data_IF_544925909010
#
_entry.id   IF_544925909010
#
_cell.length_a   1.000
_cell.length_b   1.000
_cell.length_c   1.000
_cell.angle_alpha   90.00
_cell.angle_beta   90.00
_cell.angle_gamma   90.00
#
_symmetry.space_group_name_H-M   'P 1'
#
loop_
_entity.id
_entity.type
_entity.pdbx_description
1 polymer ?
#
# COMPACT_ATOMS: atom_id res chain seq x y z
N UNK A 1 -23.65 -37.50 -16.15
CA UNK A 1 -24.18 -36.54 -16.05
C UNK A 1 -23.15 -35.63 -14.88
N UNK A 2 -22.42 -35.33 -16.07
CA UNK A 2 -21.27 -33.81 -16.01
C UNK A 2 -22.77 -32.27 -16.24
N UNK A 3 -22.30 -32.10 -15.16
CA UNK A 3 -23.33 -30.69 -15.29
C UNK A 3 -22.19 -29.90 -16.09
N UNK A 4 -22.82 -29.27 -17.05
CA UNK A 4 -21.99 -28.26 -17.30
C UNK A 4 -22.40 -26.96 -16.91
N UNK A 5 -21.45 -26.68 -16.02
CA UNK A 5 -21.05 -25.43 -15.67
C UNK A 5 -21.07 -24.37 -16.72
N UNK A 6 -22.40 -23.16 -16.60
CA UNK A 6 -22.35 -22.36 -17.70
C UNK A 6 -20.88 -21.63 -17.40
N UNK A 7 -19.73 -21.83 -17.86
CA UNK A 7 -18.98 -20.64 -18.60
C UNK A 7 -19.68 -18.88 -18.80
N UNK A 8 -20.10 -18.51 -17.57
CA UNK A 8 -20.67 -16.99 -18.13
C UNK A 8 -19.63 -16.36 -19.24
N UNK A 9 -20.11 -15.81 -19.85
CA UNK A 9 -18.83 -14.88 -20.85
C UNK A 9 -18.78 -13.91 -19.93
N UNK A 10 -17.55 -14.03 -19.40
CA UNK A 10 -17.06 -12.67 -18.18
C UNK A 10 -16.54 -11.44 -19.65
N UNK A 11 -17.63 -11.01 -20.78
CA UNK A 11 -17.12 -10.08 -21.74
C UNK A 11 -16.54 -9.14 -20.76
N UNK A 12 -15.56 -8.67 -20.51
CA UNK A 12 -14.83 -7.38 -20.66
C UNK A 12 -15.27 -6.11 -19.81
N UNK A 13 -15.08 -6.66 -18.70
CA UNK A 13 -15.33 -5.90 -17.23
C UNK A 13 -14.17 -5.70 -16.81
N UNK A 14 -13.86 -4.13 -16.98
CA UNK A 14 -12.79 -3.06 -16.80
C UNK A 14 -13.06 -2.52 -14.91
N UNK A 15 -11.94 -3.05 -14.26
CA UNK A 15 -12.08 -3.03 -12.76
C UNK A 15 -12.21 -1.64 -12.77
N UNK A 16 -11.82 -0.49 -13.44
CA UNK A 16 -12.19 0.86 -12.78
C UNK A 16 -13.80 1.38 -13.21
N UNK A 17 -14.25 1.04 -14.05
CA UNK A 17 -16.42 0.98 -14.19
C UNK A 17 -16.90 0.22 -13.55
N UNK A 18 -16.67 -0.88 -12.80
CA UNK A 18 -17.14 -1.50 -11.77
C UNK A 18 -18.37 -0.23 -10.49
N UNK A 19 -18.91 -0.48 -10.61
CA UNK A 19 -20.93 -0.33 -9.88
C UNK A 19 -20.16 -1.14 -8.24
N UNK A 20 -20.46 -0.61 -7.12
CA UNK A 20 -20.05 -1.20 -6.10
C UNK A 20 -21.92 -1.34 -5.60
N UNK A 21 -22.32 -2.58 -5.15
CA UNK A 21 -23.53 -2.75 -4.62
C UNK A 21 -24.00 -1.49 -3.00
N UNK A 22 -25.36 -1.17 -3.22
CA UNK A 22 -25.44 0.20 -2.34
C UNK A 22 -25.16 -0.25 -0.66
N UNK A 23 -24.84 -1.33 -0.36
CA UNK A 23 -24.48 -1.19 0.94
C UNK A 23 -22.48 -0.95 0.87
N UNK A 24 -21.90 -1.23 0.01
CA UNK A 24 -20.43 -1.34 -0.19
C UNK A 24 -20.17 0.65 -0.75
N UNK A 25 -21.73 1.72 -1.44
CA UNK A 25 -21.44 2.64 -2.21
C UNK A 25 -20.63 3.56 -1.42
N UNK A 26 -20.86 3.75 -0.41
CA UNK A 26 -20.22 5.18 1.00
C UNK A 26 -19.03 4.80 1.32
N UNK A 27 -18.76 3.23 1.37
CA UNK A 27 -17.67 2.85 1.71
C UNK A 27 -16.51 3.18 0.54
N UNK A 28 -16.93 2.74 -0.75
CA UNK A 28 -16.12 2.79 -1.98
C UNK A 28 -16.15 4.45 -2.24
N UNK A 29 -17.50 5.24 -2.18
CA UNK A 29 -16.95 6.90 -2.30
C UNK A 29 -15.74 7.64 -1.30
N UNK A 30 -15.87 6.73 -0.17
CA UNK A 30 -15.26 7.48 0.79
C UNK A 30 -13.29 6.97 0.55
N UNK A 31 -13.26 6.10 0.08
CA UNK A 31 -12.11 5.27 -0.24
C UNK A 31 -11.70 5.88 -1.54
N UNK A 32 -12.15 6.31 -2.83
CA UNK A 32 -11.79 7.13 -3.39
C UNK A 32 -11.33 8.35 -3.39
N UNK A 33 -12.03 9.00 -2.73
CA UNK A 33 -12.01 10.39 -2.04
C UNK A 33 -10.49 10.45 -1.24
N UNK A 34 -10.41 9.24 -0.17
CA UNK A 34 -9.22 9.40 0.55
C UNK A 34 -7.93 8.58 -0.37
N UNK A 35 -7.90 8.04 -1.07
CA UNK A 35 -7.04 7.58 -2.36
C UNK A 35 -6.53 8.91 -3.38
N UNK A 36 -7.57 9.63 -3.78
CA UNK A 36 -7.38 10.68 -4.44
C UNK A 36 -6.93 12.29 -3.63
N UNK A 37 -6.70 12.38 -2.66
CA UNK A 37 -6.24 12.97 -1.54
C UNK A 37 -4.69 13.67 -1.94
N UNK A 38 -4.69 14.57 -2.27
CA UNK A 38 -3.35 15.43 -2.57
C UNK A 38 -3.53 16.85 -1.95
N UNK A 39 -2.61 17.87 -1.77
CA UNK A 39 -2.56 19.21 -1.37
C UNK A 39 -3.42 20.22 -1.38
N UNK A 40 -4.35 19.99 -3.36
CA UNK A 40 -5.33 20.77 -3.07
C UNK A 40 -6.43 20.78 -2.87
N UNK A 41 -6.68 19.87 -2.68
CA UNK A 41 -8.20 19.00 -2.00
C UNK A 41 -8.44 18.36 -1.27
N UNK A 42 -7.49 18.46 0.20
CA UNK A 42 -7.28 18.00 1.30
C UNK A 42 -8.19 18.78 2.16
N UNK A 43 -8.47 19.63 2.32
CA UNK A 43 -9.72 20.73 2.97
C UNK A 43 -11.29 20.45 2.37
N UNK A 44 -11.17 19.91 0.92
CA UNK A 44 -12.31 19.39 0.58
C UNK A 44 -12.94 17.55 1.12
N UNK A 45 -11.88 17.50 0.48
CA UNK A 45 -11.90 15.63 1.12
C UNK A 45 -12.34 15.54 2.67
N UNK A 46 -11.22 16.14 3.00
CA UNK A 46 -11.61 15.93 4.61
C UNK A 46 -12.99 16.67 5.05
N UNK A 47 -13.91 17.39 4.95
CA UNK A 47 -15.23 17.90 4.86
C UNK A 47 -15.79 16.91 4.42
N UNK A 48 -16.32 16.45 3.03
CA UNK A 48 -16.55 15.09 2.65
C UNK A 48 -16.56 13.92 3.58
N UNK A 49 -15.75 13.71 3.93
CA UNK A 49 -15.32 12.41 4.51
C UNK A 49 -15.80 13.06 6.41
N UNK A 50 -15.90 13.84 6.58
CA UNK A 50 -16.53 14.28 7.53
C UNK A 50 -18.07 14.37 7.89
N UNK A 51 -18.40 14.93 6.70
CA UNK A 51 -20.24 14.59 6.73
C UNK A 51 -20.51 13.59 6.39
N UNK A 52 -19.67 12.54 5.44
CA UNK A 52 -20.09 10.91 5.74
C UNK A 52 -20.22 10.34 7.25
N UNK A 53 -19.32 11.10 8.04
CA UNK A 53 -18.96 9.63 9.19
C UNK A 53 -20.42 10.64 10.38
N UNK A 54 -21.03 11.78 10.23
CA UNK A 54 -21.90 12.66 10.54
C UNK A 54 -23.12 11.91 10.55
N UNK A 55 -23.68 11.99 9.18
CA UNK A 55 -24.56 11.09 8.20
C UNK A 55 -24.96 9.59 8.66
N UNK A 56 -23.39 8.99 9.36
CA UNK A 56 -23.09 7.74 9.98
C UNK A 56 -23.79 6.58 8.58
N UNK A 57 -22.91 7.61 7.35
CA UNK A 57 -23.01 6.76 6.41
C UNK A 57 -21.23 5.53 6.34
N UNK A 58 -20.96 6.38 7.06
CA UNK A 58 -19.51 5.35 7.27
C UNK A 58 -18.87 5.45 8.90
N UNK A 59 -18.36 5.03 9.88
CA UNK A 59 -18.05 4.83 11.02
C UNK A 59 -16.11 5.87 10.76
N UNK A 60 -16.40 6.64 11.63
CA UNK A 60 -15.01 7.17 12.16
C UNK A 60 -13.69 6.09 11.91
N UNK A 61 -14.11 4.73 12.84
CA UNK A 61 -12.57 3.86 12.92
C UNK A 61 -12.48 3.57 11.52
N UNK A 62 -13.09 3.14 10.38
CA UNK A 62 -13.19 3.00 9.44
C UNK A 62 -12.46 3.60 8.35
N UNK A 63 -12.91 5.20 8.41
CA UNK A 63 -12.55 5.99 7.64
C UNK A 63 -10.33 5.89 8.34
N UNK A 64 -10.31 6.05 9.44
CA UNK A 64 -8.84 6.27 10.09
C UNK A 64 -7.78 4.78 9.34
N UNK A 65 -8.16 3.51 9.39
CA UNK A 65 -8.07 2.53 8.65
C UNK A 65 -7.64 2.84 7.64
N UNK A 66 -8.95 2.79 6.90
CA UNK A 66 -8.27 3.54 5.16
C UNK A 66 -7.25 4.44 5.32
N UNK A 67 -7.26 5.40 5.68
CA UNK A 67 -5.96 6.63 6.00
C UNK A 67 -4.67 5.65 6.23
N UNK A 68 -4.40 4.95 6.92
CA UNK A 68 -3.52 4.02 7.97
C UNK A 68 -3.14 3.15 6.73
N UNK A 69 -4.23 2.28 6.15
CA UNK A 69 -3.76 1.86 4.99
C UNK A 69 -3.07 2.37 3.73
N UNK A 70 -3.65 3.21 3.57
CA UNK A 70 -2.88 4.05 2.24
C UNK A 70 -1.52 4.98 2.58
N UNK A 71 -1.63 5.37 3.87
CA UNK A 71 -0.15 5.68 4.01
C UNK A 71 0.82 4.75 3.89
N UNK A 72 0.38 3.40 4.04
CA UNK A 72 1.21 2.19 4.04
C UNK A 72 2.21 2.29 1.84
N UNK A 73 0.90 2.87 1.39
CA UNK A 73 0.98 2.58 0.16
C UNK A 73 1.64 3.41 -0.56
N UNK A 74 0.72 4.75 -0.03
CA UNK A 74 1.36 5.94 -0.69
C UNK A 74 2.08 6.62 0.27
N UNK A 75 3.81 6.24 0.61
CA UNK A 75 4.47 6.31 1.50
C UNK A 75 4.97 7.83 1.29
N UNK A 76 5.12 7.98 0.00
CA UNK A 76 5.51 9.32 -0.06
C UNK A 76 4.43 10.93 0.32
N UNK A 77 3.12 10.16 0.24
CA UNK A 77 2.48 10.86 0.71
C UNK A 77 1.83 11.22 2.11
N UNK A 78 2.84 10.42 3.10
CA UNK A 78 2.81 9.97 4.50
C UNK A 78 2.27 11.65 5.31
N UNK A 79 2.81 12.79 4.90
CA UNK A 79 2.22 14.04 5.38
C UNK A 79 0.80 14.24 5.12
N UNK A 80 0.81 14.40 3.77
CA UNK A 80 -0.62 14.45 3.77
C UNK A 80 -1.85 13.42 4.33
N UNK A 81 -1.63 12.21 4.61
CA UNK A 81 -2.04 11.56 5.18
C UNK A 81 -2.37 11.71 6.95
N UNK A 82 -0.86 11.95 6.70
CA UNK A 82 -0.86 12.67 8.79
C UNK A 82 -1.92 14.13 8.79
N UNK A 83 -1.83 14.70 8.17
CA UNK A 83 -2.97 15.74 8.14
C UNK A 83 -4.55 15.88 8.19
N UNK A 84 -5.32 14.67 6.90
CA UNK A 84 -6.10 14.14 7.24
C UNK A 84 -6.39 13.47 8.15
N UNK A 85 -5.76 12.23 8.50
CA UNK A 85 -5.75 11.64 10.14
C UNK A 85 -5.83 12.63 10.85
N UNK A 86 -5.73 14.00 11.32
CA UNK A 86 -5.49 14.48 12.47
C UNK A 86 -6.43 15.43 12.52
N UNK A 87 -6.92 15.83 11.15
CA UNK A 87 -8.42 16.48 10.50
C UNK A 87 -9.92 15.26 11.34
N UNK A 88 -9.82 14.59 11.35
CA UNK A 88 -10.68 13.29 11.57
C UNK A 88 -10.83 13.14 13.28
N UNK A 89 -9.35 12.87 13.28
CA UNK A 89 -9.52 12.95 15.04
C UNK A 89 -9.64 13.72 15.99
N UNK A 90 -9.14 15.05 15.71
CA UNK A 90 -9.53 16.57 16.08
C UNK A 90 -11.38 16.56 15.96
N UNK A 91 -11.50 16.27 14.91
CA UNK A 91 -13.42 16.02 14.77
C UNK A 91 -14.13 15.20 15.83
N UNK A 92 -13.50 14.11 15.90
CA UNK A 92 -14.56 12.56 16.66
C UNK A 92 -13.91 12.27 17.75
N UNK A 93 -13.06 12.88 18.27
CA UNK A 93 -11.97 12.33 19.53
C UNK A 93 -11.79 10.86 19.69
N UNK A 94 -11.77 10.16 18.35
CA UNK A 94 -11.34 8.63 18.36
C UNK A 94 -9.74 9.17 18.69
N UNK A 95 -9.33 8.18 19.21
CA UNK A 95 -7.76 7.73 19.72
C UNK A 95 -7.58 6.29 19.51
N UNK A 96 -7.21 6.30 18.10
CA UNK A 96 -6.72 4.96 17.53
C UNK A 96 -5.39 4.99 16.53
N UNK A 97 -4.35 4.18 17.35
CA UNK A 97 -2.98 4.00 17.05
C UNK A 97 -3.13 3.27 15.78
N UNK A 98 -2.81 4.32 14.55
CA UNK A 98 -1.71 3.94 13.25
C UNK A 98 -1.25 2.60 13.21
N UNK A 99 -1.64 1.58 12.67
CA UNK A 99 -0.26 0.64 12.18
C UNK A 99 1.05 0.94 11.65
N UNK A 100 0.46 2.20 10.55
CA UNK A 100 2.35 2.88 9.72
C UNK A 100 2.58 3.37 11.22
N UNK A 101 4.09 3.01 11.26
CA UNK A 101 4.97 3.97 12.23
C UNK A 101 4.90 5.17 12.12
N UNK A 102 5.45 5.63 10.77
CA UNK A 102 5.75 6.66 10.25
C UNK A 102 4.15 7.85 10.71
N UNK A 103 3.58 7.40 10.47
CA UNK A 103 1.85 7.89 10.67
C UNK A 103 1.90 8.11 11.71
N UNK A 104 2.23 7.12 12.78
CA UNK A 104 1.74 7.41 14.35
C UNK A 104 3.10 8.18 15.12
N UNK A 105 4.25 8.18 14.24
CA UNK A 105 5.49 9.33 15.20
C UNK A 105 4.84 10.62 14.39
N UNK A 106 4.50 10.91 13.74
CA UNK A 106 4.04 12.07 12.94
C UNK A 106 2.58 12.43 13.86
N UNK A 107 1.83 11.65 13.83
CA UNK A 107 1.10 12.21 15.07
C UNK A 107 1.14 12.34 16.41
N UNK A 108 2.18 12.00 16.77
CA UNK A 108 3.02 12.28 18.12
C UNK A 108 3.24 13.74 17.95
N UNK A 109 4.20 13.70 17.01
CA UNK A 109 4.69 15.31 17.18
C UNK A 109 3.73 16.42 17.03
N UNK A 110 2.81 15.88 16.52
CA UNK A 110 1.32 17.21 16.21
C UNK A 110 0.68 16.78 17.46
N UNK A 111 1.15 16.39 19.21
CA UNK A 111 0.21 16.13 20.34
C UNK A 111 -1.02 15.25 20.58
N UNK A 112 -0.81 13.71 19.82
CA UNK A 112 -1.29 12.70 19.64
C UNK A 112 -0.84 11.72 20.57
N UNK A 113 -0.93 11.46 22.06
CA UNK A 113 -0.72 10.32 22.70
C UNK A 113 -0.80 8.93 22.89
N UNK A 114 -0.19 7.46 22.15
CA UNK A 114 -0.96 6.38 22.17
C UNK A 114 -0.16 5.82 23.54
N UNK A 115 -0.85 5.02 24.08
CA UNK A 115 -0.30 4.16 24.93
C UNK A 115 0.94 3.35 24.25
N UNK A 116 2.23 3.43 25.53
CA UNK A 116 3.26 2.17 25.09
C UNK A 116 4.17 3.15 23.86
N UNK A 117 3.98 4.38 23.70
CA UNK A 117 4.58 4.41 22.30
C UNK A 117 5.32 5.71 22.62
N UNK A 118 6.73 5.56 22.62
CA UNK A 118 7.91 6.53 22.47
C UNK A 118 8.79 6.71 21.10
N UNK A 119 9.34 7.76 20.54
CA UNK A 119 9.58 8.23 19.41
C UNK A 119 10.96 8.14 19.55
N UNK A 120 11.42 6.97 18.10
CA UNK A 120 12.87 7.13 18.63
C UNK A 120 13.89 7.83 17.31
N UNK A 121 12.81 8.46 15.97
CA UNK A 121 13.19 9.18 14.90
C UNK A 121 12.87 10.44 14.68
N UNK A 122 13.57 11.41 14.08
CA UNK A 122 13.47 12.91 13.82
C UNK A 122 12.06 13.22 12.82
N UNK A 123 11.58 13.88 12.96
CA UNK A 123 10.38 14.17 12.18
C UNK A 123 11.10 14.53 10.74
N UNK A 124 12.24 15.13 10.98
CA UNK A 124 12.52 15.33 9.51
C UNK A 124 12.88 14.03 8.65
N UNK A 125 13.64 13.31 9.30
CA UNK A 125 13.96 11.55 8.96
C UNK A 125 12.74 10.97 8.62
N UNK A 126 11.39 11.06 9.17
CA UNK A 126 10.25 10.60 8.73
C UNK A 126 9.46 11.07 7.56
N UNK A 127 9.71 12.19 7.35
CA UNK A 127 8.76 12.95 6.10
C UNK A 127 9.50 12.52 4.96
N UNK A 128 11.04 12.54 4.91
CA UNK A 128 11.64 12.26 3.81
C UNK A 128 11.37 10.27 3.66
N UNK A 129 11.09 9.77 2.51
CA UNK A 129 11.47 8.29 2.17
C UNK A 129 12.67 7.67 2.73
N UNK A 130 13.40 8.38 1.84
CA UNK A 130 15.01 7.94 2.38
C UNK A 130 15.52 9.55 2.64
N UNK A 131 17.31 9.03 3.11
CA UNK A 131 17.86 10.12 3.50
C UNK A 131 18.40 10.89 2.20
N UNK A 132 17.97 12.18 2.37
CA UNK A 132 18.80 13.30 1.55
C UNK A 132 20.96 12.93 1.32
N UNK A 133 21.29 12.13 2.24
CA UNK A 133 22.69 11.44 1.60
C UNK A 133 22.41 10.38 0.96
N UNK A 134 21.34 9.86 0.55
CA UNK A 134 21.37 8.15 0.37
C UNK A 134 20.69 8.34 -1.50
N UNK A 135 21.32 7.44 -2.14
CA UNK A 135 21.27 7.07 -3.62
C UNK A 135 19.80 7.35 -3.58
N UNK A 136 19.08 6.41 -2.95
CA UNK A 136 17.70 5.54 -2.56
C UNK A 136 17.03 7.25 -2.62
N UNK A 137 17.15 8.24 -2.00
CA UNK A 137 16.11 9.49 -1.81
C UNK A 137 15.93 10.20 -3.44
N UNK A 138 17.73 10.30 -4.41
CA UNK A 138 17.48 10.38 -5.70
C UNK A 138 16.23 9.80 -6.69
N UNK A 139 16.74 8.76 -6.28
CA UNK A 139 15.69 7.59 -7.46
C UNK A 139 14.50 7.53 -7.05
N UNK A 140 14.50 7.64 -5.74
CA UNK A 140 12.95 7.80 -5.54
C UNK A 140 11.84 8.89 -6.18
N UNK A 141 12.90 10.23 -5.91
CA UNK A 141 12.10 11.06 -6.42
C UNK A 141 12.74 11.74 -8.24
N UNK A 142 12.73 10.58 -8.91
CA UNK A 142 13.13 10.76 -10.55
C UNK A 142 14.36 11.60 -10.71
N UNK A 143 15.21 11.82 -10.12
CA UNK A 143 16.15 13.00 -10.13
C UNK A 143 17.40 12.89 -10.58
N UNK A 144 17.30 12.24 -11.90
CA UNK A 144 18.51 11.85 -12.69
C UNK A 144 20.07 12.46 -12.58
N UNK A 145 19.38 13.55 -12.77
CA UNK A 145 20.84 14.40 -12.94
C UNK A 145 21.31 14.54 -11.52
N UNK A 146 20.86 14.61 -10.44
CA UNK A 146 21.57 15.29 -9.17
C UNK A 146 21.79 13.77 -8.78
N UNK A 147 21.72 12.84 -8.85
CA UNK A 147 21.90 11.39 -8.66
C UNK A 147 23.05 10.86 -9.32
N UNK A 148 23.56 11.73 -10.97
CA UNK A 148 24.64 11.15 -11.55
C UNK A 148 25.60 11.93 -11.17
N UNK A 149 25.40 13.29 -10.31
CA UNK A 149 26.38 14.04 -9.99
C UNK A 149 26.50 13.88 -8.65
N UNK A 150 25.93 13.65 -7.51
CA UNK A 150 26.70 13.12 -6.27
C UNK A 150 26.66 11.78 -6.34
N UNK A 151 26.42 11.19 -6.98
CA UNK A 151 27.00 9.33 -6.72
C UNK A 151 27.88 8.68 -8.54
N UNK A 152 28.87 9.37 -8.69
CA UNK A 152 29.25 8.73 -10.26
C UNK A 152 29.68 7.52 -10.02
N UNK A 153 30.13 7.30 -8.88
CA UNK A 153 30.56 5.62 -8.62
C UNK A 153 29.68 4.44 -7.77
N UNK A 154 28.11 4.91 -8.47
CA UNK A 154 26.96 4.14 -7.59
C UNK A 154 27.03 2.54 -8.35
N UNK A 155 27.25 1.77 -7.01
CA UNK A 155 26.82 0.61 -7.61
C UNK A 155 25.56 0.26 -7.96
N UNK A 156 25.29 -0.24 -9.25
CA UNK A 156 24.20 -0.41 -9.62
C UNK A 156 23.24 -1.18 -9.35
N UNK A 157 24.01 -2.46 -8.67
CA UNK A 157 23.67 -4.24 -8.25
C UNK A 157 23.69 -4.35 -7.27
N UNK A 158 24.39 -3.24 -5.83
CA UNK A 158 24.15 -3.43 -5.07
C UNK A 158 22.92 -3.28 -4.10
N UNK A 159 22.16 -3.87 -3.52
CA UNK A 159 21.47 -3.23 -2.21
C UNK A 159 21.88 -1.78 -1.61
N UNK A 160 21.49 -1.22 -1.27
CA UNK A 160 21.71 0.15 -0.78
C UNK A 160 21.23 -0.12 0.77
N UNK A 161 21.57 -0.08 1.84
CA UNK A 161 20.95 -0.19 3.37
C UNK A 161 20.44 -1.21 4.02
N UNK A 162 20.58 -2.33 3.11
CA UNK A 162 19.83 -3.48 2.47
C UNK A 162 19.02 -3.77 2.55
N UNK A 163 18.03 -2.52 1.86
CA UNK A 163 16.88 -2.67 1.86
C UNK A 163 16.54 -3.12 0.30
N UNK A 164 17.14 -2.50 -0.95
CA UNK A 164 17.10 -2.60 -2.20
C UNK A 164 17.55 -2.14 -3.07
N UNK A 165 17.56 -2.54 -3.87
CA UNK A 165 18.33 -2.46 -5.28
C UNK A 165 18.01 -1.06 -5.66
N UNK A 166 19.08 -0.26 -6.91
CA UNK A 166 18.77 0.82 -7.36
C UNK A 166 17.56 0.85 -8.47
N UNK A 167 18.02 0.05 -8.95
CA UNK A 167 17.15 -0.73 -10.50
C UNK A 167 15.54 -0.98 -9.65
N UNK A 168 15.61 -1.60 -8.52
CA UNK A 168 14.21 -2.05 -7.89
C UNK A 168 13.61 -0.81 -7.15
N UNK A 169 14.61 -0.07 -6.38
CA UNK A 169 13.86 1.17 -6.41
C UNK A 169 13.19 2.38 -7.36
N UNK A 170 14.05 2.78 -8.14
CA UNK A 170 13.06 3.62 -9.45
C UNK A 170 12.07 2.63 -10.29
N UNK A 171 11.90 1.51 -10.22
CA UNK A 171 10.71 0.20 -10.44
C UNK A 171 9.55 1.08 -9.80
N UNK A 172 9.91 0.61 -8.47
CA UNK A 172 8.70 0.70 -7.10
C UNK A 172 8.52 2.23 -7.22
N UNK A 173 9.42 3.20 -7.58
CA UNK A 173 8.69 5.10 -7.29
C UNK A 173 8.18 5.22 -8.53
N UNK A 174 8.41 4.01 -9.81
CA UNK A 174 7.85 4.87 -11.14
C UNK A 174 8.52 5.61 -11.49
N UNK A 175 9.99 5.97 -11.07
CA UNK A 175 10.67 6.85 -11.36
C UNK A 175 11.33 6.56 -12.86
N UNK A 176 11.09 6.67 -13.84
CA UNK A 176 11.19 6.71 -15.36
C UNK A 176 12.74 6.97 -15.98
N UNK A 177 13.58 8.27 -15.61
CA UNK A 177 14.05 8.30 -15.81
C UNK A 177 15.28 8.10 -15.19
N UNK A 178 15.32 7.98 -13.72
CA UNK A 178 16.45 6.74 -13.27
C UNK A 178 16.29 5.23 -13.52
N UNK A 179 15.13 4.96 -13.79
CA UNK A 179 14.99 3.12 -14.88
C UNK A 179 16.02 3.03 -15.39
N UNK A 180 15.50 3.96 -16.45
CA UNK A 180 16.24 4.14 -17.80
C UNK A 180 17.83 4.19 -17.89
N UNK A 181 18.10 5.26 -16.49
CA UNK A 181 19.27 5.66 -16.64
C UNK A 181 20.07 3.94 -16.11
N UNK A 182 19.83 3.38 -15.20
CA UNK A 182 20.53 2.59 -14.44
C UNK A 182 20.40 1.06 -15.37
N UNK A 183 19.29 1.16 -16.46
CA UNK A 183 19.37 0.00 -17.13
C UNK A 183 20.09 -0.23 -17.91
N UNK A 184 20.32 1.23 -18.77
CA UNK A 184 21.58 1.85 -19.96
C UNK A 184 22.91 1.32 -18.84
N UNK A 185 22.83 1.47 -17.79
CA UNK A 185 24.31 1.08 -17.29
C UNK A 185 24.29 -0.83 -16.92
N UNK A 186 23.57 -1.02 -17.41
CA UNK A 186 23.44 -2.75 -17.04
C UNK A 186 22.98 -3.35 -15.58
N UNK A 187 22.06 -2.50 -15.28
CA UNK A 187 21.41 -2.98 -13.75
C UNK A 187 20.84 -3.85 -14.47
N UNK A 188 20.51 -4.99 -13.58
CA UNK A 188 19.81 -6.21 -13.41
C UNK A 188 18.48 -6.20 -12.76
N UNK A 189 17.45 -6.89 -12.98
CA UNK A 189 16.13 -7.36 -12.68
C UNK A 189 16.81 -8.21 -11.45
N UNK A 190 15.52 -8.62 -10.81
CA UNK A 190 15.82 -9.44 -9.57
C UNK A 190 14.68 -10.25 -9.39
N UNK A 191 14.19 -11.25 -8.56
CA UNK A 191 13.44 -11.87 -8.29
C UNK A 191 12.39 -10.57 -7.70
N UNK A 192 12.67 -9.43 -6.98
CA UNK A 192 11.23 -8.29 -6.27
C UNK A 192 10.92 -8.02 -7.54
N UNK A 193 11.57 -7.49 -8.90
CA UNK A 193 11.22 -7.00 -9.26
C UNK A 193 10.04 -6.51 -10.39
N UNK A 194 9.26 -7.70 -10.95
CA UNK A 194 7.74 -8.10 -11.01
C UNK A 194 7.05 -7.07 -9.93
N UNK A 195 7.35 -7.19 -9.02
CA UNK A 195 6.75 -6.68 -7.65
C UNK A 195 6.24 -5.43 -7.34
N UNK A 196 7.71 -4.73 -8.07
CA UNK A 196 8.09 -3.47 -8.00
C UNK A 196 7.42 -2.97 -8.65
N UNK A 197 7.35 -3.32 -9.82
CA UNK A 197 6.51 -2.44 -11.46
C UNK A 197 4.92 -2.79 -11.19
N UNK A 198 4.24 -3.77 -10.57
CA UNK A 198 3.26 -3.28 -10.72
C UNK A 198 2.29 -2.61 -9.12
N UNK A 199 3.41 -2.27 -8.63
CA UNK A 199 3.76 -1.49 -6.77
C UNK A 199 3.55 -0.30 -7.28
N UNK A 200 4.55 0.15 -8.57
CA UNK A 200 4.91 1.24 -8.70
C UNK A 200 4.06 2.07 -9.57
N UNK A 201 3.17 1.52 -10.40
CA UNK A 201 2.20 1.75 -11.36
C UNK A 201 2.92 2.38 -12.66
N UNK A 202 3.77 2.54 -12.78
CA UNK A 202 4.63 3.10 -14.24
C UNK A 202 4.20 2.42 -15.61
N UNK A 203 3.64 2.38 -15.83
CA UNK A 203 2.84 1.48 -17.30
C UNK A 203 4.07 1.50 -18.31
N UNK A 204 5.42 2.65 -18.73
CA UNK A 204 6.17 2.18 -18.97
C UNK A 204 7.11 1.37 -18.79
N UNK A 205 7.41 1.75 -17.51
CA UNK A 205 8.22 0.73 -16.85
C UNK A 205 7.87 -0.60 -17.06
N UNK A 206 6.47 -0.75 -16.39
CA UNK A 206 5.90 -2.06 -16.57
C UNK A 206 5.78 -3.04 -17.86
N UNK A 207 5.63 -2.14 -19.35
CA UNK A 207 5.28 -2.17 -20.50
C UNK A 207 6.95 -2.85 -21.14
N UNK A 208 7.75 -2.43 -20.61
CA UNK A 208 9.08 -2.63 -20.75
C UNK A 208 9.58 -3.58 -20.08
N UNK A 209 9.34 -3.76 -18.96
CA UNK A 209 9.76 -5.32 -18.57
C UNK A 209 8.82 -6.48 -19.07
N UNK A 210 8.08 -6.36 -19.47
CA UNK A 210 7.45 -7.26 -20.12
C UNK A 210 8.01 -7.28 -21.30
N UNK A 211 8.58 -6.66 -22.22
CA UNK A 211 9.46 -6.79 -23.48
C UNK A 211 10.82 -7.53 -23.74
N UNK A 212 11.14 -7.06 -21.87
CA UNK A 212 12.59 -7.74 -21.82
C UNK A 212 12.51 -9.38 -21.36
N UNK A 213 11.40 -9.74 -21.06
CA UNK A 213 11.12 -11.28 -21.24
C UNK A 213 10.60 -11.66 -19.30
N UNK A 214 10.53 -10.34 -18.55
CA UNK A 214 9.35 -10.69 -16.88
C UNK A 214 8.43 -11.12 -17.28
N UNK A 215 8.47 -12.46 -16.71
CA UNK A 215 6.84 -12.61 -16.09
C UNK A 215 5.98 -11.81 -15.05
N UNK A 216 4.72 -12.05 -15.02
CA UNK A 216 4.19 -11.49 -14.05
C UNK A 216 2.94 -12.45 -13.33
N UNK A 217 3.19 -13.18 -13.30
CA UNK A 217 2.45 -14.40 -12.77
C UNK A 217 2.07 -13.87 -11.45
N UNK A 218 0.48 -14.14 -10.62
CA UNK A 218 -0.18 -14.25 -9.54
C UNK A 218 0.10 -12.68 -9.20
N UNK A 219 -0.02 -11.18 -10.25
CA UNK A 219 0.13 -10.14 -9.67
C UNK A 219 -1.41 -9.28 -9.99
N UNK A 220 -2.02 -9.70 -10.08
CA UNK A 220 -3.40 -9.06 -9.98
C UNK A 220 -4.41 -8.21 -8.92
N UNK A 221 -3.70 -9.24 -8.21
CA UNK A 221 -4.06 -8.86 -6.33
C UNK A 221 -3.38 -7.70 -6.31
N UNK A 222 -2.00 -8.31 -6.31
CA UNK A 222 -1.21 -6.63 -6.20
C UNK A 222 -1.43 -5.17 -6.68
N UNK A 223 -1.96 -5.28 -8.28
CA UNK A 223 -2.23 -4.61 -9.12
C UNK A 223 -3.22 -3.91 -8.41
N UNK A 224 -4.37 -4.56 -8.04
CA UNK A 224 -5.91 -3.76 -7.46
C UNK A 224 -5.80 -3.03 -6.05
N UNK A 225 -4.70 -3.62 -5.04
CA UNK A 225 -4.31 -3.32 -3.89
C UNK A 225 -3.68 -2.20 -4.07
N UNK A 226 -2.84 -1.92 -4.92
CA UNK A 226 -2.48 -0.06 -5.45
C UNK A 226 -2.89 0.41 -6.80
N UNK A 227 -4.16 -0.39 -6.93
CA UNK A 227 -5.54 0.61 -7.66
C UNK A 227 -4.82 1.01 -9.13
N UNK A 228 -4.07 -0.32 -9.28
CA UNK A 228 -3.47 0.24 -10.88
C UNK A 228 -4.20 -0.49 -12.00
N UNK A 229 -5.69 -0.31 -11.85
CA UNK A 229 -6.55 -0.68 -12.81
C UNK A 229 -6.09 -1.04 -14.33
N UNK A 230 -5.47 -0.22 -14.76
CA UNK A 230 -5.02 -0.26 -16.30
C UNK A 230 -3.83 -1.47 -15.95
N UNK A 231 -2.79 -1.81 -15.17
CA UNK A 231 -2.45 -2.98 -15.23
C UNK A 231 -2.85 -4.40 -14.98
N UNK A 232 -3.79 -3.88 -14.01
CA UNK A 232 -4.69 -5.52 -13.45
C UNK A 232 -5.46 -5.66 -14.48
N UNK A 233 -6.00 -5.00 -15.73
CA UNK A 233 -6.88 -5.30 -16.59
C UNK A 233 -5.92 -6.32 -17.46
N UNK A 234 -4.48 -5.16 -17.71
CA UNK A 234 -3.39 -5.78 -18.15
C UNK A 234 -3.35 -7.46 -17.95
N UNK A 235 -3.00 -7.36 -17.28
CA UNK A 235 -2.95 -8.83 -16.55
C UNK A 235 -4.27 -9.93 -16.80
N UNK A 236 -5.30 -9.21 -16.40
CA UNK A 236 -6.31 -10.06 -16.41
C UNK A 236 -6.60 -10.60 -18.44
N UNK A 237 -6.25 -9.48 -18.87
CA UNK A 237 -6.58 -9.86 -20.50
C UNK A 237 -5.82 -10.49 -20.89
N UNK A 238 -4.04 -10.30 -20.86
CA UNK A 238 -3.31 -11.01 -21.67
C UNK A 238 -2.71 -12.59 -20.62
N UNK A 239 -2.60 -12.14 -19.50
CA UNK A 239 -1.74 -13.39 -18.51
C UNK A 239 -3.40 -14.71 -17.95
N UNK A 240 -4.70 -13.88 -18.52
CA UNK A 240 -6.20 -14.78 -17.79
C UNK A 240 -5.81 -14.55 -15.83
N UNK A 241 -5.40 -13.58 -15.42
CA UNK A 241 -5.72 -13.60 -13.92
C UNK A 241 -6.44 -13.39 -13.59
N UNK A 242 -7.40 -13.42 -12.46
CA UNK A 242 -8.14 -13.31 -11.84
C UNK A 242 -7.80 -12.54 -10.15
N UNK A 243 -9.06 -11.85 -9.56
CA UNK A 243 -8.49 -11.75 -8.16
C UNK A 243 -9.77 -12.28 -7.44
N UNK A 244 -9.21 -13.13 -6.42
CA UNK A 244 -9.61 -14.14 -5.78
C UNK A 244 -9.88 -13.72 -4.24
N UNK A 245 -9.61 -13.01 -4.06
CA UNK A 245 -9.63 -12.04 -2.31
C UNK A 245 -10.80 -10.66 -2.09
N UNK A 246 -11.84 -11.28 -1.85
CA UNK A 246 -13.27 -10.30 -0.94
C UNK A 246 -12.45 -9.58 -0.39
N UNK A 247 -11.98 -10.16 0.78
CA UNK A 247 -11.39 -9.77 2.06
C UNK A 247 -10.53 -8.99 1.82
N UNK A 248 -8.97 -8.71 0.77
CA UNK A 248 -8.22 -8.12 0.47
C UNK A 248 -8.74 -6.90 0.02
N UNK A 249 -9.58 -6.74 -1.05
CA UNK A 249 -10.15 -6.08 -1.72
C UNK A 249 -10.91 -5.11 -1.13
N UNK A 250 -11.36 -5.62 0.16
CA UNK A 250 -11.92 -4.88 1.27
C UNK A 250 -11.08 -4.31 2.78
N UNK A 251 -9.95 -5.07 2.58
CA UNK A 251 -8.70 -4.49 3.17
C UNK A 251 -8.23 -2.91 2.69
N UNK A 252 -7.78 -3.12 1.41
CA UNK A 252 -7.50 -2.23 0.73
C UNK A 252 -8.57 -0.83 -0.17
N UNK A 253 -9.56 -0.90 0.61
CA UNK A 253 -10.63 -0.66 0.33
C UNK A 253 -11.17 -0.59 -1.41
N UNK A 254 -10.61 -1.51 -2.07
CA UNK A 254 -11.17 -1.42 -3.54
C UNK A 254 -13.00 -2.04 -3.47
N UNK A 255 -13.58 -1.21 -3.17
CA UNK A 255 -15.38 -1.93 -2.95
C UNK A 255 -15.92 -2.20 -3.56
N UNK A 256 -15.46 -1.71 -5.12
CA UNK A 256 -16.05 -1.91 -6.53
C UNK A 256 -15.49 -3.17 -6.86
N UNK A 257 -13.85 -3.83 -6.33
CA UNK A 257 -13.61 -4.77 -6.67
C UNK A 257 -14.11 -6.07 -5.96
N UNK A 258 -14.79 -5.63 -4.61
CA UNK A 258 -15.28 -6.49 -3.96
C UNK A 258 -16.26 -7.17 -3.80
N UNK A 259 -17.03 -5.75 -4.18
CA UNK A 259 -19.06 -5.79 -4.91
C UNK A 259 -19.20 -6.98 -6.09
N UNK A 260 -17.81 -6.95 -6.83
CA UNK A 260 -18.02 -7.41 -8.19
C UNK A 260 -17.88 -9.23 -7.91
N UNK A 261 -16.58 -9.16 -7.08
CA UNK A 261 -16.40 -10.57 -6.87
C UNK A 261 -17.38 -11.51 -5.72
N UNK A 262 -18.13 -10.31 -4.55
CA UNK A 262 -19.20 -10.89 -4.40
C UNK A 262 -20.87 -11.12 -5.39
N UNK A 263 -20.72 -10.16 -6.38
CA UNK A 263 -22.01 -10.90 -7.05
C UNK A 263 -21.39 -11.84 -8.06
N UNK A 264 -20.25 -12.25 -7.95
CA UNK A 264 -19.92 -13.36 -9.01
C UNK A 264 -20.19 -14.60 -8.06
N UNK A 265 -20.17 -14.46 -6.77
CA UNK A 265 -20.44 -16.07 -6.00
C UNK A 265 -19.15 -16.13 -5.14
N UNK A 266 -18.10 -15.37 -5.35
CA UNK A 266 -16.49 -15.96 -4.65
C UNK A 266 -16.63 -15.98 -3.15
N UNK A 267 -16.42 -17.14 -2.56
CA UNK A 267 -15.95 -17.38 -0.91
C UNK A 267 -15.94 -15.80 -0.48
N UNK A 268 -16.57 -15.12 0.45
CA UNK A 268 -16.42 -14.40 1.79
C UNK A 268 -15.51 -14.95 2.73
N UNK A 269 -15.64 -16.45 2.69
CA UNK A 269 -14.32 -17.11 3.96
C UNK A 269 -13.37 -18.00 3.27
N UNK A 270 -13.14 -17.80 1.19
CA UNK A 270 -11.89 -17.22 1.06
C UNK A 270 -11.06 -16.33 2.26
N UNK A 271 -10.84 -17.08 3.33
CA UNK A 271 -9.85 -16.11 3.95
C UNK A 271 -9.04 -15.77 3.39
N UNK A 272 -8.64 -14.16 3.82
CA UNK A 272 -7.48 -13.99 3.78
C UNK A 272 -6.56 -14.18 5.21
N UNK A 273 -6.45 -15.94 4.98
CA UNK A 273 -5.99 -16.49 5.90
C UNK A 273 -4.30 -16.50 6.38
N UNK A 274 -3.96 -15.27 5.35
CA UNK A 274 -2.63 -14.65 5.66
C UNK A 274 -3.23 -13.40 6.61
N UNK A 275 -4.22 -12.82 7.11
CA UNK A 275 -4.34 -11.66 8.05
C UNK A 275 -4.61 -12.39 9.52
N UNK A 276 -5.01 -13.72 9.00
CA UNK A 276 -4.82 -14.19 10.65
C UNK A 276 -4.25 -15.00 10.89
N UNK A 277 -2.84 -15.05 10.05
CA UNK A 277 -1.79 -16.40 9.92
C UNK A 277 -0.63 -15.02 10.16
N UNK A 278 -0.61 -14.12 10.33
CA UNK A 278 0.90 -12.54 10.29
C UNK A 278 -0.25 -12.17 11.46
N UNK A 279 -1.66 -12.05 11.37
CA UNK A 279 -2.05 -11.41 13.07
C UNK A 279 -1.43 -12.71 14.06
N UNK A 280 -1.46 -14.01 14.05
CA UNK A 280 -1.00 -15.44 15.04
C UNK A 280 0.24 -15.02 15.10
N UNK A 281 0.87 -14.88 14.34
CA UNK A 281 2.91 -15.02 13.96
C UNK A 281 3.11 -13.84 14.83
N UNK A 282 2.49 -12.68 14.69
CA UNK A 282 2.85 -11.75 15.33
C UNK A 282 2.14 -11.73 16.95
N UNK A 283 1.16 -12.28 16.99
CA UNK A 283 0.64 -12.56 18.70
C UNK A 283 1.77 -13.44 19.24
N UNK A 284 2.15 -14.68 18.45
CA UNK A 284 2.52 -15.76 18.74
C UNK A 284 4.21 -14.96 19.38
N UNK A 285 5.44 -13.97 18.25
CA UNK A 285 6.05 -14.27 19.09
C UNK A 285 6.17 -12.50 19.88
N UNK A 286 4.57 -12.07 20.04
CA UNK A 286 4.69 -10.97 21.48
C UNK A 286 4.73 -11.50 22.77
N UNK A 287 3.63 -12.58 22.42
CA UNK A 287 3.07 -14.20 23.71
C UNK A 287 4.64 -14.79 24.04
N UNK A 288 5.58 -14.82 23.24
CA UNK A 288 6.80 -15.46 23.47
C UNK A 288 7.84 -14.62 23.99
N UNK A 289 7.76 -13.68 23.84
CA UNK A 289 8.53 -12.27 24.45
C UNK A 289 8.04 -11.85 25.97
N UNK A 290 6.88 -11.61 26.02
CA UNK A 290 5.70 -11.93 27.65
C UNK A 290 6.68 -13.26 28.67
N UNK A 291 6.25 -14.34 28.03
CA UNK A 291 6.64 -15.64 28.61
C UNK A 291 7.83 -15.73 28.99
N UNK A 292 9.11 -15.09 28.08
CA UNK A 292 10.25 -14.94 27.93
C UNK A 292 10.61 -14.15 29.62
N UNK A 293 9.98 -12.63 29.56
CA UNK A 293 9.80 -11.45 30.71
C UNK A 293 9.76 -12.12 31.48
N UNK A 294 8.50 -13.10 31.73
CA UNK A 294 7.78 -13.67 32.88
C UNK A 294 8.85 -14.57 33.73
N UNK A 295 9.61 -15.98 32.73
CA UNK A 295 10.54 -16.40 33.09
C UNK A 295 11.92 -15.97 33.78
N UNK A 296 11.65 -14.77 33.34
CA UNK A 296 13.63 -14.02 33.37
C UNK A 296 13.22 -13.25 35.24
N UNK A 297 11.78 -12.59 35.14
CA UNK A 297 11.86 -11.98 36.38
C UNK A 297 11.65 -13.29 37.14
N UNK A 298 10.69 -14.49 37.11
CA UNK A 298 10.64 -15.63 37.72
C UNK A 298 12.23 -16.25 38.61
N UNK A 299 13.06 -15.98 37.67
CA UNK A 299 14.33 -16.11 38.22
C UNK A 299 15.42 -15.72 39.05
N UNK A 300 14.97 -14.30 38.89
CA UNK A 300 15.56 -13.14 39.78
C UNK A 300 14.86 -13.26 41.03
N UNK A 301 13.79 -14.00 41.55
CA UNK A 301 13.50 -13.76 42.42
C UNK A 301 13.45 -15.45 43.33
N UNK A 302 14.11 -16.08 42.86
CA UNK A 302 14.54 -17.74 43.66
C UNK A 302 16.34 -17.72 43.88
#
# INVERSE_FOLDING_TARGET
MLSSEQLKNEEGCDFGDIKPDEALKYPNQASKLIWNVNSDNILQTSSLIIEFIKSNKISSKMTLYLIDNFSQIRDKDIKLFTELHKKILNKFSCLIKPKNEKLAMLLYYRGFKFENFESEMKEEEILNLYSTESPLYYIAWDKVDDLKGKFPNLDINEEIDYEITPLNCAIKYGSELCFNYLKNLGAKYTGYSEMCAVQGGNKNIFMQMIEDGISFDDMINTALDYRHYEIADYLKTNFGQTPDSIAESMFFGNYDVASYLLSNGEDINKIYIIFNFIFIVVLWNSLSFHIFHCFIEFSQYS
#
